data_IF_590769461330
#
_entry.id   IF_590769461330
#
_cell.length_a   1.000
_cell.length_b   1.000
_cell.length_c   1.000
_cell.angle_alpha   90.00
_cell.angle_beta   90.00
_cell.angle_gamma   90.00
#
_symmetry.space_group_name_H-M   'P 1'
#
loop_
_entity.id
_entity.type
_entity.pdbx_description
1 polymer ?
#
# COMPACT_ATOMS: atom_id res chain seq x y z
N UNK A 1 6.29 -14.52 -7.48
CA UNK A 1 7.88 -14.20 -7.14
C UNK A 1 7.51 -12.87 -6.54
N UNK A 2 7.82 -12.24 -5.31
CA UNK A 2 8.04 -10.70 -5.09
C UNK A 2 9.70 -10.12 -5.17
N UNK A 3 9.77 -8.83 -5.41
CA UNK A 3 10.68 -8.21 -5.80
C UNK A 3 10.61 -6.26 -5.08
N UNK A 4 11.45 -6.06 -5.68
CA UNK A 4 11.56 -4.68 -5.13
C UNK A 4 11.40 -3.86 -6.62
N UNK A 5 10.24 -2.98 -6.94
CA UNK A 5 9.89 -2.07 -8.08
C UNK A 5 11.37 -1.50 -8.13
N UNK A 6 11.51 -1.17 -9.65
CA UNK A 6 11.71 -0.08 -10.05
C UNK A 6 11.39 0.86 -11.35
N UNK A 7 11.87 1.64 -11.27
CA UNK A 7 11.14 2.75 -12.35
C UNK A 7 10.74 2.42 -13.49
N UNK A 8 11.47 1.50 -13.78
CA UNK A 8 11.16 0.48 -15.43
C UNK A 8 9.37 0.09 -15.45
N UNK A 9 9.39 -0.62 -13.98
CA UNK A 9 8.08 -1.28 -13.97
C UNK A 9 6.62 0.10 -13.99
N UNK A 10 7.01 1.09 -13.98
CA UNK A 10 5.95 2.24 -14.11
C UNK A 10 4.93 2.11 -15.13
N UNK A 11 5.25 1.47 -16.10
CA UNK A 11 3.89 1.54 -17.46
C UNK A 11 3.10 0.53 -16.92
N UNK A 12 3.76 -0.49 -16.45
CA UNK A 12 2.47 -1.69 -15.65
C UNK A 12 2.18 -1.21 -14.54
N UNK A 13 2.87 -0.44 -13.98
CA UNK A 13 1.85 -0.36 -12.48
C UNK A 13 0.96 0.37 -12.47
N UNK A 14 1.12 1.50 -13.08
CA UNK A 14 0.12 2.74 -14.05
C UNK A 14 -1.05 2.01 -14.75
N UNK A 15 -1.00 1.10 -15.67
CA UNK A 15 -2.08 0.11 -15.99
C UNK A 15 -2.75 -0.59 -14.70
N UNK A 16 -2.32 -0.82 -14.02
CA UNK A 16 -2.90 -1.56 -12.92
C UNK A 16 -3.76 -0.65 -12.29
N UNK A 17 -3.27 0.82 -11.95
CA UNK A 17 -3.65 1.79 -11.25
C UNK A 17 -5.04 2.43 -11.93
N UNK A 18 -5.02 2.37 -13.08
CA UNK A 18 -5.64 3.42 -13.96
C UNK A 18 -6.86 2.80 -13.84
N UNK A 19 -7.16 0.92 -13.92
CA UNK A 19 -8.31 0.74 -13.49
C UNK A 19 -9.26 1.13 -12.40
N UNK A 20 -8.66 1.18 -11.44
CA UNK A 20 -9.10 1.86 -10.26
C UNK A 20 -9.46 3.46 -10.14
N UNK A 21 -8.67 4.18 -10.76
CA UNK A 21 -8.81 5.74 -10.96
C UNK A 21 -10.25 5.68 -11.95
N UNK A 22 -10.37 5.04 -13.08
CA UNK A 22 -11.84 5.13 -13.89
C UNK A 22 -13.12 4.28 -13.50
N UNK A 23 -12.14 3.31 -12.88
CA UNK A 23 -13.54 2.48 -12.60
C UNK A 23 -14.24 2.25 -11.20
N UNK A 24 -13.59 3.05 -9.91
CA UNK A 24 -13.84 2.40 -8.96
C UNK A 24 -13.71 3.94 -8.01
N UNK A 25 -14.26 4.12 -6.62
CA UNK A 25 -13.96 4.89 -5.48
C UNK A 25 -13.32 3.87 -4.80
N UNK A 26 -12.50 2.93 -5.10
CA UNK A 26 -11.09 3.06 -3.79
C UNK A 26 -10.10 3.54 -4.08
N UNK A 27 -9.77 4.68 -5.56
CA UNK A 27 -9.07 5.79 -4.95
C UNK A 27 -10.08 7.15 -5.10
N UNK A 28 -9.70 8.23 -4.57
CA UNK A 28 -10.19 9.71 -4.48
C UNK A 28 -9.96 10.26 -5.83
N UNK A 29 -8.73 9.46 -6.85
CA UNK A 29 -8.26 10.31 -7.56
C UNK A 29 -8.83 10.43 -8.94
N UNK A 30 -8.87 11.86 -9.51
CA UNK A 30 -10.12 11.22 -10.93
C UNK A 30 -9.58 11.70 -11.84
N UNK A 31 -8.19 11.32 -12.35
CA UNK A 31 -7.20 11.27 -13.47
C UNK A 31 -6.36 10.46 -13.09
N UNK A 32 -6.32 9.78 -14.30
CA UNK A 32 -5.05 8.75 -14.46
C UNK A 32 -3.65 9.80 -14.52
N UNK A 33 -2.78 9.54 -13.92
CA UNK A 33 -1.24 10.11 -13.89
C UNK A 33 -0.56 10.14 -15.00
N UNK A 34 0.09 10.61 -15.55
CA UNK A 34 1.13 10.57 -16.74
C UNK A 34 2.14 9.32 -15.93
N UNK A 35 2.63 7.93 -16.66
CA UNK A 35 3.82 7.32 -16.86
C UNK A 35 5.12 8.21 -15.98
N UNK A 36 5.83 9.22 -16.21
CA UNK A 36 6.87 10.44 -15.26
C UNK A 36 6.34 10.07 -14.50
N UNK A 37 5.11 11.21 -13.86
CA UNK A 37 4.59 10.83 -12.42
C UNK A 37 4.54 9.75 -11.77
N UNK A 38 4.08 8.93 -12.67
CA UNK A 38 3.64 7.35 -11.55
C UNK A 38 5.66 6.80 -11.32
N UNK A 39 6.01 7.46 -12.40
CA UNK A 39 8.00 6.67 -12.39
C UNK A 39 8.64 7.73 -10.93
N UNK A 40 8.20 9.09 -11.37
CA UNK A 40 8.60 9.67 -10.05
C UNK A 40 7.89 9.31 -8.86
N UNK A 41 6.73 8.75 -8.34
CA UNK A 41 6.54 8.21 -7.19
C UNK A 41 6.87 7.25 -7.03
N UNK A 42 7.44 6.26 -7.70
CA UNK A 42 7.95 4.48 -7.41
C UNK A 42 9.12 5.27 -6.94
N UNK A 43 10.16 6.17 -7.35
CA UNK A 43 11.70 7.10 -7.26
C UNK A 43 11.56 7.54 -5.36
N UNK A 44 10.30 8.61 -5.11
CA UNK A 44 10.26 9.22 -3.93
C UNK A 44 10.32 8.08 -2.92
N UNK A 45 9.07 6.78 -3.69
CA UNK A 45 8.76 6.10 -2.24
C UNK A 45 10.20 5.10 -2.08
N UNK A 46 10.43 4.74 -3.15
CA UNK A 46 12.03 4.02 -2.75
C UNK A 46 13.42 4.59 -2.16
N UNK A 47 12.97 6.08 -2.43
CA UNK A 47 14.15 7.20 -1.13
C UNK A 47 14.08 6.50 0.01
N UNK A 48 12.50 6.26 0.29
CA UNK A 48 13.07 5.95 1.81
C UNK A 48 12.05 4.85 2.36
N UNK A 49 11.23 4.33 1.55
CA UNK A 49 10.32 2.80 1.95
C UNK A 49 10.22 1.85 0.83
N UNK A 50 9.64 0.84 1.31
CA UNK A 50 9.71 -0.19 0.17
C UNK A 50 8.62 -0.04 -1.10
N UNK A 51 9.10 -0.41 -2.08
CA UNK A 51 8.41 -0.33 -3.16
C UNK A 51 8.17 -1.49 -3.83
N UNK A 52 7.12 -2.53 -3.14
CA UNK A 52 7.30 -4.13 -3.93
C UNK A 52 6.48 -4.49 -5.09
N UNK A 53 6.99 -5.22 -6.14
CA UNK A 53 5.92 -5.82 -7.20
C UNK A 53 5.57 -7.46 -6.80
N UNK A 54 4.34 -7.70 -6.94
CA UNK A 54 3.76 -9.28 -7.74
C UNK A 54 4.62 -9.76 -8.83
N UNK A 55 5.36 -10.70 -9.27
CA UNK A 55 5.65 -11.14 -10.33
C UNK A 55 5.73 -12.50 -10.82
N UNK A 56 4.62 -13.04 -11.56
CA UNK A 56 4.33 -14.30 -11.96
C UNK A 56 4.08 -14.53 -13.44
N UNK A 57 4.58 -15.65 -14.00
CA UNK A 57 5.14 -16.19 -15.28
C UNK A 57 5.62 -14.65 -16.33
N UNK A 58 6.28 -14.15 -15.67
CA UNK A 58 7.20 -12.57 -16.11
C UNK A 58 6.10 -11.59 -16.38
N UNK A 59 4.99 -11.57 -15.65
CA UNK A 59 3.60 -10.93 -15.58
C UNK A 59 3.66 -9.84 -14.09
N UNK A 60 3.57 -8.52 -14.00
CA UNK A 60 3.27 -7.64 -12.59
C UNK A 60 2.19 -8.44 -12.77
N UNK A 61 1.42 -8.85 -11.67
CA UNK A 61 0.23 -8.70 -11.37
C UNK A 61 -0.38 -7.79 -9.66
N UNK A 62 -0.15 -7.33 -9.21
CA UNK A 62 0.14 -6.08 -8.44
C UNK A 62 1.17 -5.75 -7.59
N UNK A 63 0.92 -4.78 -6.56
CA UNK A 63 2.11 -3.64 -5.91
C UNK A 63 1.88 -3.26 -4.58
N UNK A 64 2.54 -3.25 -3.73
CA UNK A 64 2.64 -2.86 -2.57
C UNK A 64 3.41 -1.72 -2.31
N UNK A 65 3.73 -0.57 -1.25
CA UNK A 65 4.28 0.22 -0.96
C UNK A 65 3.90 1.13 0.29
N UNK A 66 4.86 1.52 1.12
CA UNK A 66 4.48 2.26 2.53
C UNK A 66 5.01 3.85 1.87
N UNK A 67 4.23 4.49 1.96
CA UNK A 67 4.67 6.26 2.74
C UNK A 67 4.47 6.96 3.86
N UNK A 68 5.53 7.97 4.67
CA UNK A 68 5.28 8.58 5.60
C UNK A 68 3.64 8.42 6.11
N UNK A 69 3.34 8.25 7.13
CA UNK A 69 2.24 8.29 7.97
C UNK A 69 1.34 9.82 7.99
N UNK A 70 2.86 11.04 8.55
CA UNK A 70 3.02 11.99 8.38
C UNK A 70 4.58 12.44 8.36
N UNK A 71 4.82 13.75 7.91
CA UNK A 71 6.20 14.28 7.85
C UNK A 71 6.83 14.61 9.06
N UNK A 72 6.05 14.89 10.17
CA UNK A 72 6.79 15.29 11.35
C UNK A 72 7.40 14.43 12.02
N UNK A 73 8.76 14.08 12.44
CA UNK A 73 9.63 13.20 12.74
C UNK A 73 8.91 12.36 14.20
N UNK A 74 8.17 13.06 14.46
CA UNK A 74 7.44 12.23 15.49
C UNK A 74 6.78 10.77 15.57
N UNK A 75 6.34 10.80 14.15
CA UNK A 75 5.74 10.30 13.27
C UNK A 75 6.35 9.19 12.43
N UNK A 76 7.77 8.91 12.48
CA UNK A 76 8.69 8.44 11.61
C UNK A 76 8.85 6.44 11.53
N UNK A 77 8.20 6.29 13.09
CA UNK A 77 8.18 4.48 13.04
C UNK A 77 6.37 4.41 12.60
N UNK A 78 5.51 5.08 12.03
CA UNK A 78 4.41 5.04 11.88
C UNK A 78 4.15 5.32 9.91
N UNK A 79 3.64 4.30 9.27
CA UNK A 79 3.21 4.61 7.68
C UNK A 79 2.32 4.57 7.91
N UNK A 80 1.51 4.88 6.13
CA UNK A 80 0.70 4.17 5.64
C UNK A 80 0.84 2.85 4.26
N UNK A 81 -0.01 2.35 4.48
CA UNK A 81 0.27 0.99 3.63
C UNK A 81 -0.53 0.85 2.11
N UNK A 82 -0.58 0.86 1.16
CA UNK A 82 -0.97 0.58 -0.04
C UNK A 82 -1.12 -0.41 -0.66
N UNK A 83 -2.11 -1.02 -1.13
CA UNK A 83 -1.51 -2.08 -2.25
C UNK A 83 -2.61 -2.31 -3.27
N UNK A 84 -2.17 -2.52 -4.62
CA UNK A 84 -3.00 -2.72 -6.01
C UNK A 84 -2.39 -3.89 -6.26
N UNK A 85 -3.81 -4.63 -6.87
CA UNK A 85 -3.70 -6.13 -7.32
C UNK A 85 -4.51 -6.47 -8.88
N UNK A 86 -4.32 -6.29 -9.40
CA UNK A 86 -4.61 -6.14 -11.40
C UNK A 86 -6.38 -7.10 -11.08
N UNK A 87 -6.97 -6.59 -12.25
CA UNK A 87 -8.80 -6.79 -11.71
C UNK A 87 -8.35 -7.99 -11.89
N UNK A 88 -7.81 -8.95 -12.66
CA UNK A 88 -8.47 -10.34 -13.54
C UNK A 88 -7.24 -11.44 -12.52
N UNK A 89 -6.27 -10.97 -12.03
CA UNK A 89 -5.68 -11.67 -11.19
C UNK A 89 -5.99 -11.44 -9.28
N UNK A 90 -7.25 -10.39 -9.16
CA UNK A 90 -7.39 -10.99 -7.65
C UNK A 90 -8.28 -11.97 -7.39
N UNK A 91 -8.28 -12.20 -5.88
CA UNK A 91 -9.00 -13.10 -5.01
C UNK A 91 -7.60 -14.43 -5.46
N UNK A 92 -6.72 -14.23 -5.53
CA UNK A 92 -5.57 -15.34 -5.68
C UNK A 92 -4.41 -15.65 -4.42
N UNK A 93 -4.74 -14.42 -3.97
CA UNK A 93 -3.69 -14.49 -2.36
C UNK A 93 -2.35 -13.39 -2.89
N UNK A 94 -2.33 -12.89 -3.86
CA UNK A 94 -1.41 -11.92 -4.38
C UNK A 94 -1.09 -10.72 -3.21
N UNK A 95 -2.63 -9.86 -3.14
CA UNK A 95 -2.55 -8.66 -2.51
C UNK A 95 -1.64 -9.46 -0.65
N UNK A 96 -1.89 -10.27 -0.34
CA UNK A 96 -1.91 -11.26 1.06
C UNK A 96 -0.30 -11.61 0.91
N UNK A 97 0.20 -11.94 -0.58
CA UNK A 97 1.91 -12.04 -0.33
C UNK A 97 2.60 -10.90 -0.47
N UNK A 98 1.81 -9.85 -0.93
CA UNK A 98 2.43 -8.13 -0.71
C UNK A 98 2.68 -8.01 0.35
N UNK A 99 1.46 -8.33 0.70
CA UNK A 99 1.42 -7.06 2.11
C UNK A 99 2.32 -8.10 3.54
N UNK A 100 2.66 -9.29 3.59
CA UNK A 100 3.46 -10.25 4.40
C UNK A 100 5.11 -10.02 3.95
N UNK A 101 4.93 -9.42 2.60
CA UNK A 101 6.79 -9.06 2.26
C UNK A 101 6.67 -7.94 2.50
N UNK A 102 5.90 -6.72 2.16
CA UNK A 102 6.27 -5.61 2.86
C UNK A 102 6.34 -5.27 4.31
N UNK A 103 5.50 -6.10 5.24
CA UNK A 103 6.05 -6.18 6.30
C UNK A 103 6.95 -6.51 6.74
N UNK A 104 7.59 -7.30 6.48
CA UNK A 104 8.89 -7.95 6.67
C UNK A 104 10.30 -6.75 6.02
N UNK A 105 9.81 -6.10 5.54
CA UNK A 105 10.47 -4.64 4.89
C UNK A 105 10.56 -3.74 6.00
N UNK A 106 9.29 -3.43 6.24
CA UNK A 106 8.87 -2.35 7.03
C UNK A 106 9.51 -2.83 8.66
N UNK A 107 9.33 -3.95 9.21
CA UNK A 107 10.40 -4.59 10.25
C UNK A 107 11.23 -4.66 9.87
N UNK A 108 11.75 -4.44 9.24
CA UNK A 108 13.42 -4.55 9.09
C UNK A 108 14.14 -3.21 9.27
N UNK A 109 13.08 -2.15 9.07
CA UNK A 109 13.55 -0.36 8.97
C UNK A 109 13.15 0.03 10.31
N UNK A 110 12.72 -1.08 11.06
CA UNK A 110 12.11 -0.76 12.91
C UNK A 110 10.46 0.20 12.71
N UNK A 111 9.86 -0.35 11.41
CA UNK A 111 8.53 0.66 10.99
C UNK A 111 7.65 -0.15 12.89
N UNK A 112 7.14 0.63 13.33
CA UNK A 112 5.47 -0.18 14.44
C UNK A 112 4.94 0.06 13.60
N UNK A 113 4.09 0.98 13.14
CA UNK A 113 2.91 1.48 13.21
C UNK A 113 2.53 1.15 11.53
N UNK A 114 1.38 0.13 10.85
CA UNK A 114 1.16 0.52 9.23
C UNK A 114 -0.59 0.80 9.94
N UNK A 115 -0.46 2.21 8.85
CA UNK A 115 -2.03 2.62 8.57
C UNK A 115 -2.23 2.17 7.31
N UNK A 116 -3.58 1.88 7.26
CA UNK A 116 -4.69 1.91 5.94
C UNK A 116 -5.82 3.17 5.73
N UNK A 117 -5.46 3.60 4.48
CA UNK A 117 -6.76 5.35 4.14
C UNK A 117 -7.78 4.28 3.43
N UNK A 118 -8.77 4.13 3.56
CA UNK A 118 -9.44 3.16 2.96
C UNK A 118 -10.79 4.13 2.51
N UNK A 119 -10.84 3.77 1.14
CA UNK A 119 -12.76 4.23 0.48
C UNK A 119 -13.64 3.45 1.38
N UNK A 120 -14.70 3.72 1.90
CA UNK A 120 -15.80 2.72 2.56
C UNK A 120 -17.60 3.45 1.88
N UNK A 121 -17.91 2.79 1.78
CA UNK A 121 -19.45 3.38 1.03
C UNK A 121 -20.86 3.36 2.23
N UNK A 122 -21.39 4.01 2.58
CA UNK A 122 -21.94 3.74 3.49
C UNK A 122 -23.16 2.12 2.93
N UNK A 123 -23.51 2.08 1.90
CA UNK A 123 -24.05 1.08 0.95
C UNK A 123 -23.28 0.85 0.21
N UNK A 124 -22.77 -0.66 -0.53
CA UNK A 124 -22.12 -0.85 -1.49
C UNK A 124 -22.63 -0.58 -3.01
N UNK A 125 -21.79 -0.81 -3.82
CA UNK A 125 -22.43 0.23 -4.93
C UNK A 125 -21.39 -0.44 -6.26
N UNK A 126 -21.84 -0.29 -7.26
CA UNK A 126 -20.80 -0.84 -8.39
C UNK A 126 -19.51 -0.10 -8.81
N UNK A 127 -19.27 0.95 -7.86
CA UNK A 127 -17.74 1.48 -7.70
C UNK A 127 -17.14 0.99 -6.36
N UNK A 128 -17.99 0.75 -5.65
CA UNK A 128 -17.08 0.74 -4.02
C UNK A 128 -18.03 -0.57 -2.77
N UNK A 129 -16.76 -0.89 -2.61
CA UNK A 129 -17.50 -2.71 -1.90
C UNK A 129 -16.60 -2.24 -0.54
N UNK A 130 -17.12 -3.28 0.62
CA UNK A 130 -16.39 -3.26 1.77
C UNK A 130 -15.30 -4.23 2.00
N UNK A 131 -14.84 -4.98 0.36
CA UNK A 131 -13.70 -6.06 0.02
C UNK A 131 -12.67 -4.95 0.86
N UNK A 132 -12.30 -3.88 0.50
CA UNK A 132 -11.03 -3.60 1.06
C UNK A 132 -11.01 -3.81 2.80
N UNK A 133 -11.91 -3.33 3.34
CA UNK A 133 -11.69 -3.04 4.99
C UNK A 133 -11.66 -4.63 5.17
N UNK A 134 -12.31 -5.51 4.64
CA UNK A 134 -12.93 -6.87 4.73
C UNK A 134 -11.14 -7.65 4.70
N UNK A 135 -10.38 -7.22 3.86
CA UNK A 135 -9.12 -7.23 3.70
C UNK A 135 -8.51 -7.27 3.96
N UNK A 136 -8.06 -5.89 4.98
CA UNK A 136 -6.94 -5.67 6.21
C UNK A 136 -7.55 -5.94 7.74
N UNK A 137 -8.92 -6.06 7.77
CA UNK A 137 -9.05 -7.17 8.95
C UNK A 137 -8.93 -8.40 8.79
N UNK A 138 -8.92 -9.44 7.82
CA UNK A 138 -8.27 -10.86 7.77
C UNK A 138 -6.58 -10.27 7.42
N UNK A 139 -6.11 -8.98 7.13
CA UNK A 139 -4.05 -9.11 7.53
C UNK A 139 -4.29 -8.99 8.61
N UNK A 140 -5.03 -8.64 9.84
CA UNK A 140 -5.30 -8.01 10.99
C UNK A 140 -5.15 -6.75 11.60
N UNK A 141 -5.53 -5.98 10.48
CA UNK A 141 -5.66 -4.55 10.91
C UNK A 141 -7.38 -4.17 11.66
N UNK A 142 -7.18 -3.30 12.69
CA UNK A 142 -8.24 -3.07 13.21
C UNK A 142 -8.69 -1.69 13.16
N UNK A 143 -10.31 -0.97 12.96
CA UNK A 143 -11.12 -0.03 12.65
C UNK A 143 -10.08 0.71 14.08
N UNK A 144 -10.02 1.96 13.17
CA UNK A 144 -9.56 2.98 14.19
C UNK A 144 -10.46 4.21 14.11
N UNK A 145 -11.34 4.29 12.84
CA UNK A 145 -11.97 6.24 12.66
C UNK A 145 -12.76 6.05 11.57
N UNK A 146 -14.14 6.74 11.35
CA UNK A 146 -14.55 6.56 10.34
C UNK A 146 -14.78 8.13 10.07
N UNK A 147 -14.53 8.83 8.67
CA UNK A 147 -14.69 10.46 8.41
C UNK A 147 -15.99 10.08 7.47
N UNK A 148 -16.78 10.55 7.79
CA UNK A 148 -18.09 10.61 7.07
C UNK A 148 -18.45 11.60 5.86
N UNK A 149 -18.73 10.97 4.51
CA UNK A 149 -19.19 12.11 3.82
C UNK A 149 -18.16 12.81 2.94
N UNK A 150 -16.18 12.35 3.10
CA UNK A 150 -15.16 13.05 2.99
C UNK A 150 -15.15 12.65 1.43
N UNK A 151 -15.31 11.82 0.77
CA UNK A 151 -14.82 11.98 -0.41
C UNK A 151 -16.21 11.51 -1.35
N UNK A 152 -15.99 12.92 -2.68
CA UNK A 152 -17.16 12.59 -3.47
C UNK A 152 -16.15 12.13 -4.61
N UNK A 153 -17.02 11.32 -5.77
CA UNK A 153 -16.52 10.24 -6.86
C UNK A 153 -18.07 9.80 -7.61
N UNK A 154 -17.99 10.11 -8.81
CA UNK A 154 -19.03 9.16 -9.44
C UNK A 154 -20.66 10.09 -9.03
N UNK A 155 -20.71 10.74 -8.58
CA UNK A 155 -21.90 11.75 -8.78
C UNK A 155 -22.18 11.03 -7.29
N UNK A 156 -21.52 10.48 -6.24
CA UNK A 156 -21.42 9.84 -5.01
C UNK A 156 -21.15 10.59 -3.81
N UNK A 157 -21.30 10.35 -2.59
CA UNK A 157 -20.31 10.48 -1.43
C UNK A 157 -19.69 9.48 -0.57
N UNK A 158 -18.73 9.17 0.03
CA UNK A 158 -17.78 7.75 0.04
C UNK A 158 -17.79 8.58 1.54
N UNK A 159 -17.67 7.38 2.48
CA UNK A 159 -16.66 7.22 3.72
C UNK A 159 -15.38 7.22 3.74
N UNK A 160 -14.60 7.78 4.09
CA UNK A 160 -13.35 6.90 4.67
C UNK A 160 -12.80 6.45 5.81
N UNK A 161 -12.32 5.36 6.02
CA UNK A 161 -12.01 4.35 7.50
C UNK A 161 -10.88 4.62 7.27
N UNK A 162 -9.65 4.84 8.76
CA UNK A 162 -8.94 4.60 8.77
C UNK A 162 -8.45 3.36 9.70
N UNK A 163 -7.99 2.38 9.22
CA UNK A 163 -7.34 0.73 10.51
C UNK A 163 -5.88 1.20 10.07
N UNK A 164 -5.27 0.70 11.15
CA UNK A 164 -4.21 -0.04 11.85
C UNK A 164 -3.77 -1.29 12.19
N UNK A 165 -2.37 -1.64 12.00
CA UNK A 165 -1.92 -2.77 12.55
C UNK A 165 -0.47 -2.50 13.07
N UNK A 166 -0.16 -2.82 14.44
CA UNK A 166 1.39 -2.97 15.26
C UNK A 166 1.98 -3.73 14.65
N UNK A 167 3.39 -4.27 14.15
CA UNK A 167 4.60 -5.09 13.64
C UNK A 167 4.91 -5.18 15.37
N UNK A 168 5.23 -4.96 16.28
CA UNK A 168 5.30 -4.88 17.11
C UNK A 168 5.06 -4.29 18.51
N UNK A 169 5.22 -4.61 19.91
CA UNK A 169 5.23 -3.60 20.85
C UNK A 169 6.11 -2.27 20.59
N UNK A 170 5.36 -0.79 21.60
CA UNK A 170 5.91 -0.13 21.60
C UNK A 170 6.95 0.09 22.75
N UNK A 171 8.52 0.02 22.22
CA UNK A 171 9.21 0.26 23.83
C UNK A 171 9.76 1.57 23.87
N UNK A 172 9.62 1.96 25.37
CA UNK A 172 10.12 3.05 25.91
C UNK A 172 11.25 3.85 24.85
N UNK A 173 11.94 2.92 24.28
CA UNK A 173 13.34 3.47 23.32
C UNK A 173 12.93 2.94 22.34
N UNK A 174 12.35 3.61 21.40
CA UNK A 174 12.42 2.56 19.73
C UNK A 174 13.67 2.80 19.26
N UNK A 175 14.20 1.65 18.44
CA UNK A 175 15.23 2.22 17.63
C UNK A 175 14.88 3.12 16.47
N UNK A 176 16.03 3.61 16.18
CA UNK A 176 15.93 4.57 14.83
C UNK A 176 15.44 4.07 13.69
N UNK A 177 14.61 4.19 13.12
CA UNK A 177 13.91 4.13 11.47
C UNK A 177 14.92 3.59 10.41
N UNK A 178 15.63 2.72 10.10
CA UNK A 178 16.37 2.62 9.25
C UNK A 178 16.53 3.15 7.58
N UNK A 179 16.90 3.66 6.74
CA UNK A 179 16.52 4.00 5.36
C UNK A 179 16.26 2.80 4.82
N UNK A 180 15.65 2.63 3.67
CA UNK A 180 14.55 1.32 2.93
C UNK A 180 16.15 0.41 2.15
N UNK A 181 17.76 1.86 2.00
CA UNK A 181 18.34 1.00 1.54
C UNK A 181 19.47 0.43 1.93
N UNK A 182 19.50 0.74 3.46
CA UNK A 182 20.57 0.04 4.23
C UNK A 182 19.90 -1.49 4.23
N UNK A 183 18.75 -1.62 4.29
CA UNK A 183 17.67 -3.15 4.53
C UNK A 183 17.75 -3.91 3.71
N UNK A 184 18.17 -3.41 2.48
CA UNK A 184 18.18 -4.59 1.04
C UNK A 184 18.66 -5.69 0.97
N UNK A 185 19.96 -5.71 1.47
CA UNK A 185 21.06 -7.01 1.05
C UNK A 185 20.36 -7.75 2.38
N UNK A 186 19.75 -7.00 3.33
CA UNK A 186 19.35 -8.44 4.37
C UNK A 186 18.43 -8.57 3.96
N UNK A 187 16.78 -7.98 3.69
CA UNK A 187 15.83 -8.54 2.77
C UNK A 187 16.12 -9.95 1.96
N UNK A 188 17.22 -9.55 1.36
CA UNK A 188 17.40 -10.04 -0.28
C UNK A 188 17.74 -11.58 0.94
N UNK A 189 18.89 -11.64 1.76
CA UNK A 189 19.45 -12.62 2.35
C UNK A 189 18.36 -13.73 3.19
N UNK A 190 17.16 -12.61 3.50
CA UNK A 190 16.57 -13.53 4.58
C UNK A 190 15.37 -14.12 4.09
N UNK A 191 15.10 -13.41 2.85
CA UNK A 191 13.49 -13.06 2.51
C UNK A 191 13.49 -13.82 0.58
N UNK A 192 14.89 -13.33 0.26
CA UNK A 192 14.81 -13.37 -1.27
C UNK A 192 14.08 -12.45 -2.02
N UNK A 193 13.70 -11.67 -2.16
CA UNK A 193 13.28 -10.01 -2.21
C UNK A 193 14.61 -9.18 -2.71
N UNK A 194 14.34 -9.16 -3.83
CA UNK A 194 15.95 -8.34 -4.66
C UNK A 194 15.53 -7.03 -5.32
#
# INVERSE_FOLDING_TARGET
MIRIATELDAERLLEIYAYYVENTAITFEYTVPSVEEFRNRIRHTLSRYPYLVSEHDGVIVGYAYAGAFHERKAYDWAVETTVYVAKDARKRGYGKELYEALEKALALQNIINLNACIGYPAEEDEYLTKNSAQYHAHMGYRLVGTFHNCGYKFGRWYHMIWMEKCLSDHPDRPLPVRPFDEIRDVLAARYGIR
#
